data_IF_940456666499
#
_entry.id   IF_940456666499
#
_cell.length_a   1.000
_cell.length_b   1.000
_cell.length_c   1.000
_cell.angle_alpha   90.00
_cell.angle_beta   90.00
_cell.angle_gamma   90.00
#
_symmetry.space_group_name_H-M   'P 1'
#
loop_
_entity.id
_entity.type
_entity.pdbx_description
1 polymer ?
#
# COMPACT_ATOMS: atom_id res chain seq x y z
N UNK A 1 -45.27 -9.99 71.65
CA UNK A 1 -45.62 -11.26 70.70
C UNK A 1 -44.64 -11.58 69.64
N UNK A 2 -44.02 -12.74 69.23
CA UNK A 2 -43.87 -13.13 68.18
C UNK A 2 -44.51 -12.71 66.68
N UNK A 3 -43.91 -12.79 65.39
CA UNK A 3 -43.04 -13.54 64.78
C UNK A 3 -42.72 -12.61 63.67
N UNK A 4 -41.45 -13.13 62.96
CA UNK A 4 -41.27 -13.34 61.72
C UNK A 4 -41.27 -13.09 60.37
N UNK A 5 -40.31 -13.30 59.37
CA UNK A 5 -40.46 -13.37 58.43
C UNK A 5 -40.43 -12.00 57.13
N UNK A 6 -40.11 -11.63 55.77
CA UNK A 6 -38.65 -12.75 55.42
C UNK A 6 -38.03 -11.77 54.44
N UNK A 7 -36.67 -12.60 53.59
CA UNK A 7 -36.24 -11.91 52.43
C UNK A 7 -36.95 -11.55 51.42
N UNK A 8 -36.76 -10.64 50.38
CA UNK A 8 -35.87 -10.47 48.96
C UNK A 8 -35.15 -9.95 48.37
N UNK A 9 -33.91 -10.11 48.05
CA UNK A 9 -33.42 -10.79 46.90
C UNK A 9 -32.85 -9.80 45.81
N UNK A 10 -31.61 -9.70 46.02
CA UNK A 10 -30.81 -9.82 44.70
C UNK A 10 -30.79 -8.45 43.61
N UNK A 11 -29.92 -8.23 43.89
CA UNK A 11 -29.31 -6.93 42.80
C UNK A 11 -28.34 -7.60 41.97
N UNK A 12 -28.11 -8.64 40.64
CA UNK A 12 -27.93 -8.71 40.08
C UNK A 12 -27.61 -7.44 39.25
N UNK A 13 -26.45 -7.06 38.53
CA UNK A 13 -25.88 -6.26 37.87
C UNK A 13 -25.21 -6.87 37.20
N UNK A 14 -25.87 -7.27 35.98
CA UNK A 14 -25.61 -7.85 34.87
C UNK A 14 -24.46 -6.41 33.86
N UNK A 15 -23.44 -6.68 33.93
CA UNK A 15 -22.77 -5.33 33.01
C UNK A 15 -21.56 -6.09 31.84
N UNK A 16 -22.03 -6.39 30.66
CA UNK A 16 -21.10 -6.67 29.77
C UNK A 16 -19.82 -6.24 29.74
N UNK A 17 -18.59 -6.84 30.02
CA UNK A 17 -17.36 -6.36 29.66
C UNK A 17 -17.21 -7.44 27.82
N UNK A 18 -17.77 -6.36 26.78
CA UNK A 18 -17.63 -6.74 25.35
C UNK A 18 -15.89 -5.94 25.57
N UNK A 19 -14.96 -7.22 25.22
CA UNK A 19 -13.33 -7.29 25.12
C UNK A 19 -14.06 -7.03 23.35
N UNK A 20 -13.95 -6.14 22.83
CA UNK A 20 -13.72 -5.67 21.52
C UNK A 20 -12.15 -6.11 21.31
N UNK A 21 -11.86 -7.51 20.89
CA UNK A 21 -10.47 -7.48 20.46
C UNK A 21 -10.38 -6.90 19.32
N UNK A 22 -9.59 -6.11 18.36
CA UNK A 22 -10.05 -5.06 17.51
C UNK A 22 -9.19 -6.44 16.42
N UNK A 23 -9.92 -7.13 15.89
CA UNK A 23 -9.01 -7.81 14.90
C UNK A 23 -8.00 -7.17 13.96
N UNK A 24 -6.99 -6.05 14.17
CA UNK A 24 -5.76 -5.59 13.31
C UNK A 24 -5.79 -6.53 12.06
N UNK A 25 -6.57 -6.38 11.22
CA UNK A 25 -6.43 -7.37 9.84
C UNK A 25 -5.13 -6.30 9.67
N UNK A 26 -4.21 -6.53 9.47
CA UNK A 26 -2.91 -5.93 9.35
C UNK A 26 -3.00 -6.11 7.63
N UNK A 27 -3.79 -5.40 6.67
CA UNK A 27 -4.18 -5.33 5.32
C UNK A 27 -3.04 -4.94 4.92
N UNK A 28 -2.07 -5.99 4.44
CA UNK A 28 -0.87 -4.97 3.44
C UNK A 28 -1.90 -4.39 2.52
N UNK A 29 -1.39 -2.87 2.68
CA UNK A 29 -2.28 -2.24 1.24
C UNK A 29 -1.68 -1.40 0.76
N UNK A 30 -1.80 -0.72 -0.56
CA UNK A 30 -1.04 0.30 -0.82
C UNK A 30 -2.50 1.43 -0.96
N UNK A 31 -3.15 2.40 -0.28
CA UNK A 31 -3.55 3.38 -0.37
C UNK A 31 -3.66 4.14 -1.36
N UNK A 32 -2.73 4.11 -2.25
CA UNK A 32 -2.64 5.06 -2.94
C UNK A 32 -3.48 4.72 -4.33
N UNK A 33 -3.69 3.10 -4.38
CA UNK A 33 -4.22 2.69 -5.45
C UNK A 33 -5.50 2.66 -5.34
N UNK A 34 -6.38 2.67 -4.37
CA UNK A 34 -7.68 3.06 -3.63
C UNK A 34 -8.27 4.66 -3.71
N UNK A 35 -7.26 5.41 -4.15
CA UNK A 35 -7.22 6.81 -4.28
C UNK A 35 -8.13 7.14 -5.81
N UNK A 36 -8.96 8.21 -5.37
CA UNK A 36 -9.27 9.12 -7.46
C UNK A 36 -7.95 9.34 -7.96
N UNK A 37 -8.44 9.18 -8.94
CA UNK A 37 -6.89 9.38 -10.23
C UNK A 37 -6.50 10.25 -10.18
N UNK A 38 -4.93 10.08 -10.20
CA UNK A 38 -3.90 11.76 -9.74
C UNK A 38 -4.04 12.63 -10.62
N UNK A 39 -3.54 13.85 -10.40
CA UNK A 39 -3.83 14.96 -11.14
C UNK A 39 -2.92 15.24 -12.47
N UNK A 40 -2.18 14.26 -12.44
CA UNK A 40 -1.02 13.66 -13.33
C UNK A 40 -1.59 13.00 -14.18
N UNK A 41 -1.02 13.27 -15.49
CA UNK A 41 -1.82 12.33 -16.64
C UNK A 41 -1.08 10.92 -16.33
N UNK A 42 -1.93 10.40 -16.42
CA UNK A 42 -1.51 8.90 -17.27
C UNK A 42 -0.29 8.84 -18.39
N UNK A 43 0.30 8.07 -18.54
CA UNK A 43 1.37 8.20 -19.70
C UNK A 43 0.50 7.17 -20.62
N UNK A 44 0.65 7.47 -22.06
CA UNK A 44 0.00 6.29 -23.28
C UNK A 44 0.66 5.14 -23.06
N UNK A 45 2.02 5.30 -22.98
CA UNK A 45 2.41 3.57 -22.57
C UNK A 45 1.83 3.04 -21.68
N UNK A 46 1.05 3.85 -20.44
CA UNK A 46 0.71 2.51 -19.38
C UNK A 46 -0.85 2.23 -20.25
N UNK A 47 -1.80 3.43 -20.84
CA UNK A 47 -3.02 3.56 -21.08
C UNK A 47 -3.13 2.51 -21.95
N UNK A 48 -1.96 2.02 -23.04
CA UNK A 48 -2.55 1.29 -24.17
C UNK A 48 -1.96 -0.24 -23.66
N UNK A 49 -1.59 -0.27 -22.96
CA UNK A 49 -0.70 -1.63 -22.32
C UNK A 49 -1.71 -2.58 -21.48
N UNK A 50 -1.86 -3.72 -21.84
CA UNK A 50 -2.79 -4.73 -21.77
C UNK A 50 -2.69 -5.21 -20.31
N UNK A 51 -1.17 -5.53 -20.28
CA UNK A 51 -1.15 -5.32 -18.80
C UNK A 51 -1.20 -4.74 -17.58
N UNK A 52 -1.87 -3.66 -17.69
CA UNK A 52 -2.19 -2.60 -17.01
C UNK A 52 -3.77 -2.74 -16.45
N UNK A 53 -4.27 -2.59 -15.84
CA UNK A 53 -5.86 -1.61 -15.44
C UNK A 53 -5.85 -0.35 -15.63
N UNK A 54 -6.23 0.39 -17.06
CA UNK A 54 -5.31 1.98 -17.47
C UNK A 54 -5.91 2.80 -16.11
N UNK A 55 -7.10 2.71 -15.82
CA UNK A 55 -7.93 3.37 -14.80
C UNK A 55 -7.25 3.60 -13.28
N UNK A 56 -6.47 2.24 -13.13
CA UNK A 56 -5.72 2.04 -11.78
C UNK A 56 -4.49 2.62 -11.57
N UNK A 57 -4.17 3.13 -12.30
CA UNK A 57 -2.99 4.08 -12.96
C UNK A 57 -2.91 5.66 -11.85
N UNK A 58 -1.81 5.34 -10.88
CA UNK A 58 -1.42 6.36 -9.72
C UNK A 58 -0.29 7.21 -9.92
N UNK A 59 0.12 8.05 -10.10
CA UNK A 59 1.39 8.79 -9.87
C UNK A 59 1.91 8.83 -8.72
N UNK A 60 3.45 8.43 -8.46
CA UNK A 60 3.87 8.29 -7.12
C UNK A 60 4.64 9.31 -7.07
N UNK A 61 5.38 9.75 -7.40
CA UNK A 61 6.63 10.70 -7.76
C UNK A 61 7.46 10.67 -8.47
N UNK A 62 8.74 11.73 -8.65
CA UNK A 62 9.55 11.65 -9.87
C UNK A 62 11.00 11.68 -9.18
N UNK A 63 11.92 10.74 -10.03
CA UNK A 63 13.54 10.51 -9.01
C UNK A 63 13.90 10.70 -10.09
N UNK A 64 15.13 11.57 -10.26
CA UNK A 64 16.13 12.15 -11.30
C UNK A 64 15.41 11.68 -13.00
N UNK A 65 14.65 12.50 -12.80
CA UNK A 65 14.23 12.26 -14.40
C UNK A 65 12.90 11.30 -14.78
N UNK A 66 12.82 10.29 -14.21
CA UNK A 66 12.03 9.05 -14.46
C UNK A 66 10.57 9.17 -13.34
N UNK A 67 9.40 9.50 -13.79
CA UNK A 67 8.08 9.45 -13.50
C UNK A 67 7.75 7.92 -12.81
N UNK A 68 7.01 7.47 -11.64
CA UNK A 68 6.24 6.62 -10.93
C UNK A 68 4.82 6.30 -10.91
N UNK A 69 4.58 5.44 -11.24
CA UNK A 69 3.34 4.92 -10.87
C UNK A 69 3.27 3.71 -10.64
N UNK A 70 2.03 3.36 -9.64
CA UNK A 70 1.65 2.41 -9.57
C UNK A 70 0.34 1.90 -10.10
N UNK A 71 -0.27 1.18 -10.59
CA UNK A 71 -1.03 0.26 -11.38
C UNK A 71 -1.53 -0.94 -10.50
N UNK A 72 -2.80 -1.19 -10.90
CA UNK A 72 -3.17 -3.16 -11.08
C UNK A 72 -3.64 -3.36 -12.43
N UNK A 73 -2.58 -4.92 -12.00
CA UNK A 73 -2.30 -5.62 -13.23
C UNK A 73 -3.81 -5.93 -13.77
N UNK A 74 -3.72 -6.07 -15.40
CA UNK A 74 -5.21 -5.84 -16.02
C UNK A 74 -6.46 -7.48 -15.87
N UNK A 75 -5.27 -8.41 -15.67
CA UNK A 75 -5.94 -9.35 -15.05
C UNK A 75 -5.72 -10.29 -14.00
N UNK A 76 -5.35 -9.50 -12.99
CA UNK A 76 -4.93 -9.67 -11.23
C UNK A 76 -6.30 -9.51 -10.48
N UNK A 77 -6.49 -9.49 -9.71
CA UNK A 77 -7.74 -9.47 -8.67
C UNK A 77 -6.75 -7.97 -8.00
N UNK A 78 -7.35 -7.66 -6.73
CA UNK A 78 -7.44 -5.93 -6.17
C UNK A 78 -5.92 -6.71 -4.97
N UNK A 79 -5.55 -7.66 -4.90
CA UNK A 79 -4.22 -8.36 -4.28
C UNK A 79 -2.65 -8.00 -5.47
N UNK A 80 -2.46 -7.90 -6.45
CA UNK A 80 -1.74 -7.61 -6.74
C UNK A 80 -1.68 -5.85 -7.20
N UNK A 81 -0.22 -5.52 -7.11
CA UNK A 81 0.28 -4.11 -7.61
C UNK A 81 1.31 -4.40 -8.44
N UNK A 82 1.38 -3.28 -9.10
CA UNK A 82 2.66 -2.89 -10.37
C UNK A 82 3.58 -1.61 -9.92
N UNK A 83 4.51 -1.61 -10.21
CA UNK A 83 5.46 -0.44 -9.92
C UNK A 83 5.82 -0.36 -11.59
N UNK A 84 5.63 1.20 -12.12
CA UNK A 84 6.24 1.20 -13.49
C UNK A 84 6.85 2.58 -13.62
N UNK A 85 8.32 2.66 -13.94
CA UNK A 85 9.22 3.89 -13.86
C UNK A 85 8.78 4.21 -15.76
N UNK A 86 8.64 5.13 -15.87
CA UNK A 86 8.84 5.79 -17.25
C UNK A 86 9.69 6.54 -17.17
N UNK A 87 10.55 7.10 -18.08
CA UNK A 87 11.62 8.01 -18.52
C UNK A 87 11.07 9.18 -18.64
N UNK A 88 11.13 10.65 -18.36
CA UNK A 88 10.30 11.92 -18.71
C UNK A 88 11.16 12.29 -20.01
N UNK A 89 12.39 11.82 -20.50
CA UNK A 89 12.80 12.38 -21.65
C UNK A 89 12.70 11.47 -22.84
N UNK A 90 12.05 10.16 -22.48
CA UNK A 90 12.28 9.28 -24.03
C UNK A 90 10.88 8.46 -23.86
N UNK A 91 10.42 7.64 -24.52
CA UNK A 91 9.51 6.85 -24.60
C UNK A 91 9.74 5.55 -23.40
N UNK A 92 11.07 5.09 -23.22
CA UNK A 92 11.72 4.12 -22.41
C UNK A 92 11.48 4.05 -21.29
N UNK A 93 10.80 2.64 -20.45
CA UNK A 93 9.89 2.40 -19.42
C UNK A 93 9.70 1.14 -19.18
N UNK A 94 9.95 0.81 -18.04
CA UNK A 94 9.71 -0.67 -17.47
C UNK A 94 8.73 -0.96 -16.08
N UNK A 95 8.55 -2.03 -15.91
CA UNK A 95 7.66 -2.61 -14.90
C UNK A 95 7.91 -4.14 -14.21
N UNK A 96 7.14 -4.05 -12.95
CA UNK A 96 7.10 -5.19 -12.15
C UNK A 96 5.71 -5.00 -11.41
N UNK A 97 5.63 -6.42 -11.54
CA UNK A 97 4.23 -6.71 -10.47
C UNK A 97 4.32 -7.71 -9.82
N UNK A 98 3.84 -7.63 -8.76
CA UNK A 98 3.43 -8.73 -6.98
C UNK A 98 2.43 -8.40 -6.82
N UNK A 99 2.03 -9.62 -5.97
CA UNK A 99 1.20 -9.54 -5.07
C UNK A 99 1.19 -9.17 -3.80
N UNK A 100 0.81 -8.08 -3.26
CA UNK A 100 0.46 -7.60 -1.70
C UNK A 100 0.46 -8.17 -0.60
N UNK A 101 1.88 -8.49 0.01
CA UNK A 101 1.77 -9.95 0.96
C UNK A 101 3.10 -9.30 1.45
N UNK A 102 3.78 -8.10 1.67
CA UNK A 102 5.11 -7.94 1.72
C UNK A 102 5.34 -6.58 2.13
N UNK A 103 6.05 -5.93 3.58
CA UNK A 103 6.52 -4.44 3.60
C UNK A 103 6.94 -3.97 1.89
N UNK A 104 8.11 -4.57 1.24
CA UNK A 104 8.42 -4.19 -0.01
C UNK A 104 7.64 -5.30 -0.79
N UNK A 105 6.76 -4.57 -1.57
CA UNK A 105 6.09 -5.27 -3.11
C UNK A 105 6.35 -5.39 -3.89
N UNK A 106 7.10 -4.79 -4.97
CA UNK A 106 7.76 -4.19 -5.94
C UNK A 106 9.18 -4.05 -5.66
N UNK A 107 10.20 -4.44 -6.26
CA UNK A 107 11.48 -3.59 -6.37
C UNK A 107 12.05 -3.67 -8.15
N UNK A 108 12.52 -2.73 -8.03
CA UNK A 108 12.81 -2.26 -9.74
C UNK A 108 14.56 -1.59 -9.77
N UNK A 109 15.46 -2.39 -10.86
CA UNK A 109 16.35 -1.93 -10.65
C UNK A 109 16.38 -1.54 -12.47
N UNK A 110 16.47 -0.12 -12.40
CA UNK A 110 16.95 0.50 -13.96
C UNK A 110 17.25 1.68 -14.43
N UNK A 111 17.26 2.71 -15.68
CA UNK A 111 17.46 3.15 -15.90
C UNK A 111 18.91 3.90 -15.57
N UNK A 112 19.15 5.48 -16.41
CA UNK A 112 21.12 5.49 -16.19
C UNK A 112 20.83 7.18 -16.28
N UNK A 113 21.39 7.68 -14.66
CA UNK A 113 21.83 6.70 -13.54
C UNK A 113 21.19 5.65 -13.19
N UNK A 114 21.56 4.00 -12.57
CA UNK A 114 21.21 3.34 -12.03
C UNK A 114 19.91 3.54 -11.10
N UNK A 115 18.85 3.45 -10.95
CA UNK A 115 17.95 3.79 -9.77
C UNK A 115 17.41 2.27 -9.60
N UNK A 116 17.60 2.33 -7.59
CA UNK A 116 16.72 1.10 -7.51
C UNK A 116 15.54 1.82 -6.26
N UNK A 117 14.50 1.55 -7.13
CA UNK A 117 13.44 1.86 -6.25
C UNK A 117 12.58 0.87 -6.41
N UNK A 118 11.69 1.11 -5.04
CA UNK A 118 10.60 -0.06 -4.56
C UNK A 118 8.85 0.66 -4.36
N UNK A 119 7.93 -0.14 -4.68
CA UNK A 119 6.37 0.43 -4.61
C UNK A 119 6.85 -0.64 -2.55
N UNK A 120 5.97 0.24 -1.80
CA UNK A 120 6.06 -0.18 -0.19
C UNK A 120 4.91 -0.28 0.05
N UNK A 121 4.27 -0.96 0.76
CA UNK A 121 3.26 -1.21 1.52
C UNK A 121 2.93 -0.15 2.40
N UNK A 122 1.62 0.20 3.13
CA UNK A 122 1.15 1.33 4.23
C UNK A 122 1.39 0.89 5.33
N UNK A 123 1.63 -0.39 5.52
CA UNK A 123 2.04 -1.14 7.14
C UNK A 123 3.23 -1.60 6.97
N UNK A 124 3.99 -1.46 6.49
CA UNK A 124 5.56 -1.36 6.01
C UNK A 124 6.15 -1.31 7.59
N UNK A 125 7.32 -1.78 7.66
CA UNK A 125 8.12 -1.61 9.18
C UNK A 125 9.41 -0.68 8.41
N UNK A 126 8.90 0.38 8.51
CA UNK A 126 9.99 1.62 8.11
C UNK A 126 11.63 1.54 8.45
N UNK A 127 11.50 1.52 10.14
CA UNK A 127 13.15 1.32 10.36
C UNK A 127 13.42 -0.38 9.66
N UNK A 128 13.72 -0.96 9.59
CA UNK A 128 13.64 -2.36 8.55
C UNK A 128 14.32 -2.10 7.12
N UNK A 129 13.79 -1.01 6.33
CA UNK A 129 13.87 -0.25 5.13
C UNK A 129 14.65 0.76 5.38
N UNK A 130 14.78 1.98 6.08
CA UNK A 130 15.91 2.43 6.65
C UNK A 130 17.21 1.88 6.74
N UNK A 131 17.00 1.05 7.75
CA UNK A 131 18.42 -0.23 8.21
C UNK A 131 18.82 -0.21 7.15
N UNK A 132 18.38 -1.04 5.99
CA UNK A 132 18.14 -1.72 4.83
C UNK A 132 19.23 -0.64 3.67
N UNK A 133 18.70 0.69 3.82
CA UNK A 133 19.69 1.82 3.19
C UNK A 133 18.35 2.42 2.22
N UNK A 134 16.76 2.09 2.18
CA UNK A 134 16.09 2.68 1.53
C UNK A 134 15.33 4.26 2.31
N UNK A 135 15.08 4.97 1.75
CA UNK A 135 14.86 6.32 2.06
C UNK A 135 13.63 6.76 0.82
N UNK A 136 12.45 7.25 1.86
CA UNK A 136 11.14 7.06 1.48
C UNK A 136 11.20 8.37 0.47
N UNK A 137 11.19 8.14 -0.25
CA UNK A 137 10.61 9.39 -1.75
C UNK A 137 9.09 10.11 -2.06
N UNK A 138 8.49 9.66 -1.87
CA UNK A 138 7.01 9.87 -1.50
C UNK A 138 5.84 8.41 -1.06
N UNK A 139 4.43 8.99 -1.05
CA UNK A 139 4.22 7.79 -0.78
C UNK A 139 4.11 6.86 -1.25
N UNK A 140 4.45 5.63 -0.57
CA UNK A 140 4.69 4.09 -1.46
C UNK A 140 5.65 4.06 -2.16
N UNK A 141 6.42 5.07 -2.52
CA UNK A 141 7.34 5.04 -3.50
C UNK A 141 9.21 5.66 -2.64
N UNK A 142 10.05 4.54 -2.58
CA UNK A 142 11.47 4.58 -2.05
C UNK A 142 12.94 4.13 -3.35
N UNK A 143 13.28 4.94 -2.49
CA UNK A 143 14.75 5.09 -3.50
C UNK A 143 15.69 4.01 -2.62
N UNK A 144 16.85 3.48 -2.63
CA UNK A 144 17.89 2.65 -2.20
C UNK A 144 19.14 3.26 -2.77
N UNK A 145 19.77 4.53 -2.08
CA UNK A 145 21.22 4.68 -2.80
C UNK A 145 22.16 3.86 -2.97
N UNK A 146 22.35 3.63 -3.99
CA UNK A 146 23.65 2.75 -4.41
C UNK A 146 24.72 3.58 -4.39
#
# INVERSE_FOLDING_TARGET
MRTTKSCRAAAMTLGILQAASACASTSHGIAVLDSESSAQPVPEVIQSNEQFAADSARYLGEIEGYSYFAARPASGGDHEACLIQVDSASEGWMSGCSTIQSDKVVELSGGVPRQEVALVSDDSSTDTLEEAGWEQRAENLWQRST
#
